data_IF_125547947476
#
_entry.id   IF_125547947476
#
_cell.length_a   1.000
_cell.length_b   1.000
_cell.length_c   1.000
_cell.angle_alpha   90.00
_cell.angle_beta   90.00
_cell.angle_gamma   90.00
#
_symmetry.space_group_name_H-M   'P 1'
#
loop_
_entity.id
_entity.type
_entity.pdbx_description
1 polymer ?
#
# COMPACT_ATOMS: atom_id res chain seq x y z
N UNK A 1 0.14 9.05 3.60
CA UNK A 1 1.12 9.17 2.31
C UNK A 1 1.31 7.61 1.90
N UNK A 2 2.58 7.76 0.78
CA UNK A 2 2.92 6.25 0.64
C UNK A 2 4.41 6.47 1.11
N UNK A 3 5.03 5.67 1.87
CA UNK A 3 6.54 5.24 2.16
C UNK A 3 6.44 4.00 1.48
N UNK A 4 7.82 4.24 1.34
CA UNK A 4 8.87 3.54 -0.10
C UNK A 4 9.99 3.78 0.35
N UNK A 5 10.58 2.25 0.52
CA UNK A 5 12.49 1.48 0.27
C UNK A 5 12.90 2.44 -0.71
N UNK A 6 13.78 3.15 -0.96
CA UNK A 6 13.87 3.62 -2.10
C UNK A 6 15.43 2.82 -1.91
N UNK A 7 16.34 2.37 -1.51
CA UNK A 7 17.43 1.12 -1.90
C UNK A 7 16.81 0.35 -2.76
N UNK A 8 15.54 -0.31 -2.42
CA UNK A 8 14.72 -1.33 -2.77
C UNK A 8 14.04 -1.00 -4.04
N UNK A 9 14.02 0.64 -4.58
CA UNK A 9 13.44 1.19 -5.70
C UNK A 9 14.74 1.02 -6.55
N UNK A 10 15.91 1.47 -6.27
CA UNK A 10 16.72 1.16 -6.74
C UNK A 10 17.48 0.49 -7.35
N UNK A 11 17.89 -0.80 -6.33
CA UNK A 11 18.03 -2.50 -6.80
C UNK A 11 16.75 -2.57 -8.52
N UNK A 12 16.06 -2.34 -7.85
CA UNK A 12 14.82 -2.67 -9.06
C UNK A 12 14.84 -1.98 -10.24
N UNK A 13 15.74 -0.85 -10.24
CA UNK A 13 15.53 0.46 -11.52
C UNK A 13 13.77 1.30 -11.49
N UNK A 14 13.97 1.16 -10.50
CA UNK A 14 12.34 2.40 -10.28
C UNK A 14 12.81 3.34 -9.92
N UNK A 15 12.74 4.32 -10.74
CA UNK A 15 13.42 6.06 -10.28
C UNK A 15 12.23 7.27 -9.79
N UNK A 16 11.35 7.04 -10.06
CA UNK A 16 9.96 7.71 -9.00
C UNK A 16 8.72 6.44 -8.75
N UNK A 17 8.33 7.16 -7.43
CA UNK A 17 7.37 6.75 -6.64
C UNK A 17 6.25 6.76 -7.48
N UNK A 18 4.82 5.81 -7.60
CA UNK A 18 3.76 5.40 -8.45
C UNK A 18 3.19 6.73 -7.95
N UNK A 19 2.27 6.91 -9.34
CA UNK A 19 1.52 8.44 -9.36
C UNK A 19 -0.05 7.71 -9.68
N UNK A 20 -0.40 6.51 -10.32
CA UNK A 20 -1.95 6.54 -10.08
C UNK A 20 -1.62 4.36 -9.39
N UNK A 21 -2.79 4.31 -9.05
CA UNK A 21 -3.43 2.32 -8.57
C UNK A 21 -3.24 1.98 -9.74
N UNK A 22 -2.73 2.07 -10.75
CA UNK A 22 -2.22 0.41 -11.59
C UNK A 22 -0.50 1.05 -11.63
N UNK A 23 0.17 2.21 -11.72
CA UNK A 23 1.46 2.09 -11.44
C UNK A 23 1.99 1.30 -9.87
N UNK A 24 0.73 1.91 -9.53
CA UNK A 24 1.02 0.97 -7.71
C UNK A 24 1.09 -0.47 -7.54
N UNK A 25 0.26 -1.14 -8.32
CA UNK A 25 0.38 -2.71 -8.64
C UNK A 25 1.48 -2.70 -9.24
N UNK A 26 2.29 -2.21 -10.65
CA UNK A 26 3.04 -2.42 -11.63
C UNK A 26 4.38 -2.47 -10.41
N UNK A 27 4.52 -1.47 -9.58
CA UNK A 27 5.74 -1.47 -9.19
C UNK A 27 6.38 -2.41 -7.68
N UNK A 28 4.70 -2.59 -6.88
CA UNK A 28 4.64 -3.77 -5.87
C UNK A 28 4.52 -5.20 -6.40
N UNK A 29 4.29 -5.27 -7.81
CA UNK A 29 4.70 -6.92 -8.41
C UNK A 29 6.39 -6.83 -8.90
N UNK A 30 6.89 -5.72 -9.11
CA UNK A 30 8.33 -5.25 -9.63
C UNK A 30 9.12 -5.38 -8.13
N UNK A 31 8.87 -5.03 -7.09
CA UNK A 31 9.29 -5.01 -5.82
C UNK A 31 9.24 -6.38 -5.14
N UNK A 32 8.71 -7.75 -5.34
CA UNK A 32 8.13 -8.36 -4.58
C UNK A 32 9.22 -9.40 -5.24
N UNK A 33 9.52 -10.11 -4.39
CA UNK A 33 10.61 -10.86 -4.17
C UNK A 33 10.46 -12.42 -3.67
N UNK A 34 10.19 -13.08 -4.41
CA UNK A 34 9.76 -14.91 -3.79
C UNK A 34 10.81 -15.51 -2.96
N UNK A 35 10.23 -16.27 -2.36
CA UNK A 35 11.18 -17.33 -1.45
C UNK A 35 10.02 -18.40 -1.26
N UNK A 36 10.26 -19.29 -2.19
CA UNK A 36 9.51 -20.45 -2.01
C UNK A 36 8.20 -20.32 -2.29
N UNK A 37 7.77 -21.11 -0.66
CA UNK A 37 5.94 -20.73 -0.74
C UNK A 37 5.58 -19.55 -0.29
N UNK A 38 6.44 -18.42 0.11
CA UNK A 38 6.71 -16.85 1.11
C UNK A 38 7.47 -15.94 -0.24
N UNK A 39 7.68 -15.23 0.78
CA UNK A 39 8.21 -14.22 0.48
C UNK A 39 9.53 -13.69 0.90
N UNK A 40 10.92 -13.28 0.27
CA UNK A 40 11.81 -12.72 0.72
C UNK A 40 11.06 -11.00 1.43
N UNK A 41 10.67 -10.40 0.52
CA UNK A 41 10.20 -9.45 0.14
C UNK A 41 8.77 -9.11 -0.37
N UNK A 42 7.68 -8.21 0.01
CA UNK A 42 6.97 -7.96 -0.65
C UNK A 42 7.01 -6.34 -0.76
N UNK A 43 6.14 -6.10 -2.15
CA UNK A 43 6.36 -4.80 -2.64
C UNK A 43 5.40 -3.97 -2.37
N UNK A 44 4.13 -5.04 -1.61
CA UNK A 44 3.29 -4.01 -1.25
C UNK A 44 2.44 -4.94 -0.61
N UNK A 45 1.74 -4.74 0.51
CA UNK A 45 0.79 -5.91 1.69
C UNK A 45 -0.60 -5.04 1.04
N UNK A 46 -1.79 -5.38 0.87
CA UNK A 46 -2.94 -4.80 0.44
C UNK A 46 -3.92 -5.37 1.37
N UNK A 47 -3.41 -5.93 3.03
CA UNK A 47 -4.03 -6.54 3.64
C UNK A 47 -3.60 -6.77 5.06
N UNK A 48 -2.76 -5.57 4.93
CA UNK A 48 -1.85 -5.50 6.25
C UNK A 48 -2.70 -5.56 7.88
N UNK A 49 -3.53 -4.94 8.02
CA UNK A 49 -4.73 -4.66 9.15
C UNK A 49 -3.99 -3.83 9.90
N UNK A 50 -2.64 -2.97 9.43
CA UNK A 50 -2.38 -1.57 9.99
C UNK A 50 -3.75 -0.21 9.98
N UNK A 51 -3.19 0.72 10.84
CA UNK A 51 -4.33 1.55 11.82
C UNK A 51 -4.61 2.59 10.13
N UNK A 52 -3.80 2.51 9.57
CA UNK A 52 -4.02 3.41 7.89
C UNK A 52 -4.28 2.55 6.75
N UNK A 53 -4.65 1.11 6.98
CA UNK A 53 -4.78 0.06 5.56
C UNK A 53 -6.09 -0.25 6.25
N UNK A 54 -6.87 0.97 6.53
CA UNK A 54 -8.61 0.83 6.37
C UNK A 54 -9.10 1.39 5.10
N UNK A 55 -10.22 0.63 4.77
CA UNK A 55 -11.22 0.84 3.17
C UNK A 55 -11.19 2.69 2.79
N UNK A 56 -11.63 2.96 4.20
CA UNK A 56 -12.27 4.35 4.03
C UNK A 56 -10.74 5.43 3.33
N UNK A 57 -9.24 4.91 3.78
CA UNK A 57 -8.17 5.40 3.79
C UNK A 57 -7.78 5.37 2.42
N UNK A 58 -8.28 3.96 2.16
CA UNK A 58 -7.58 3.79 0.38
C UNK A 58 -8.98 4.15 -0.77
N UNK A 59 -10.06 4.59 -0.78
CA UNK A 59 -11.25 4.78 -0.81
C UNK A 59 -10.58 6.65 -1.13
N UNK A 60 -10.00 7.24 -0.48
CA UNK A 60 -9.56 8.63 -0.74
C UNK A 60 -8.44 8.47 -2.14
N UNK A 61 -7.94 7.30 -2.63
CA UNK A 61 -7.80 7.37 -3.67
C UNK A 61 -8.41 7.52 -5.31
N UNK A 62 -10.10 7.22 -4.85
CA UNK A 62 -10.87 7.25 -6.00
C UNK A 62 -11.71 8.67 -5.66
N UNK A 63 -12.79 9.59 -6.53
CA UNK A 63 -13.52 10.30 -5.86
C UNK A 63 -14.75 9.82 -5.78
N UNK A 64 -14.99 9.84 -4.84
CA UNK A 64 -16.46 9.21 -4.10
C UNK A 64 -17.25 10.03 -3.41
N UNK A 65 -18.31 9.44 -3.38
CA UNK A 65 -19.46 10.44 -2.47
C UNK A 65 -20.06 9.47 -1.36
N UNK A 66 -19.63 9.58 -0.13
CA UNK A 66 -20.34 8.63 1.26
C UNK A 66 -22.20 9.13 1.03
N UNK A 67 -22.52 10.13 0.75
CA UNK A 67 -23.66 10.50 1.19
C UNK A 67 -24.44 11.37 -0.29
N UNK A 68 -25.79 11.22 -0.77
CA UNK A 68 -26.16 12.06 -1.92
C UNK A 68 -26.35 13.16 -1.47
N UNK A 69 -27.06 13.97 -2.07
CA UNK A 69 -27.76 15.28 -1.78
C UNK A 69 -28.80 15.52 -0.74
N UNK A 70 -29.46 14.48 -0.65
CA UNK A 70 -30.21 14.41 0.66
C UNK A 70 -29.89 13.52 2.04
N UNK A 71 -28.33 13.44 2.07
CA UNK A 71 -27.74 13.15 3.14
C UNK A 71 -28.34 11.53 3.43
N UNK A 72 -28.22 10.62 2.51
CA UNK A 72 -28.66 9.51 2.42
C UNK A 72 -26.73 8.56 2.30
N UNK A 73 -27.14 7.21 2.84
CA UNK A 73 -26.07 6.45 2.28
C UNK A 73 -25.61 6.54 0.60
N UNK A 74 -24.72 6.44 -0.22
CA UNK A 74 -24.23 6.44 -1.44
C UNK A 74 -23.47 5.11 -1.90
N UNK A 75 -23.19 4.31 -0.49
CA UNK A 75 -22.22 3.49 -0.97
C UNK A 75 -22.14 2.40 -1.35
N UNK A 76 -23.45 1.89 -1.59
CA UNK A 76 -23.85 0.76 -2.40
C UNK A 76 -23.78 1.22 -3.59
N UNK A 77 -24.46 2.89 -4.39
CA UNK A 77 -24.51 2.95 -5.49
C UNK A 77 -23.07 3.27 -6.33
N UNK A 78 -22.25 4.47 -5.77
CA UNK A 78 -21.35 5.02 -6.67
C UNK A 78 -20.40 3.59 -6.64
N UNK A 79 -19.83 3.96 -7.98
CA UNK A 79 -18.71 2.76 -8.34
C UNK A 79 -17.60 2.80 -8.05
N UNK A 80 -17.17 3.83 -6.98
CA UNK A 80 -15.98 4.12 -6.62
C UNK A 80 -15.38 3.03 -5.66
N UNK A 81 -16.30 2.97 -4.75
CA UNK A 81 -16.27 1.21 -3.89
C UNK A 81 -16.27 0.31 -4.44
N UNK A 82 -17.08 -0.40 -5.17
CA UNK A 82 -16.66 -1.50 -6.27
C UNK A 82 -15.25 -1.63 -6.79
N UNK A 83 -14.91 -0.56 -7.68
CA UNK A 83 -13.99 -0.03 -8.00
C UNK A 83 -12.57 -0.35 -7.26
N UNK A 84 -12.34 0.08 -6.48
CA UNK A 84 -11.27 0.10 -5.06
C UNK A 84 -11.09 -1.29 -4.45
N UNK A 85 -12.41 -1.69 -3.80
CA UNK A 85 -12.56 -3.54 -3.89
C UNK A 85 -12.01 -4.42 -5.13
N UNK A 86 -11.96 -4.31 -6.01
CA UNK A 86 -11.48 -4.74 -7.11
C UNK A 86 -10.45 -4.77 -7.67
N UNK A 87 -10.02 -3.47 -7.37
CA UNK A 87 -8.69 -3.28 -7.47
C UNK A 87 -7.73 -3.92 -6.25
N UNK A 88 -8.33 -3.94 -5.13
CA UNK A 88 -7.80 -4.70 -4.20
C UNK A 88 -7.34 -6.17 -4.33
N UNK A 89 -8.65 -6.62 -4.84
CA UNK A 89 -8.74 -8.31 -5.46
C UNK A 89 -7.60 -8.93 -6.14
N UNK A 90 -7.78 -8.00 -6.94
CA UNK A 90 -6.47 -7.96 -8.52
C UNK A 90 -5.25 -7.93 -7.95
N UNK A 91 -4.98 -6.90 -6.71
CA UNK A 91 -3.67 -6.66 -6.11
C UNK A 91 -3.29 -8.33 -5.36
N UNK A 92 -4.38 -8.63 -4.72
CA UNK A 92 -4.19 -9.76 -3.76
C UNK A 92 -3.93 -11.02 -4.98
N UNK A 93 -4.50 -11.17 -5.62
CA UNK A 93 -4.57 -12.43 -6.62
C UNK A 93 -2.84 -12.13 -7.48
N UNK A 94 -2.57 -10.91 -8.29
CA UNK A 94 -0.86 -10.93 -8.73
C UNK A 94 -0.11 -11.38 -7.65
N UNK A 95 -0.35 -11.08 -6.22
CA UNK A 95 0.58 -10.86 -6.00
C UNK A 95 0.94 -12.65 -5.07
N UNK A 96 0.01 -13.44 -5.54
CA UNK A 96 0.02 -14.73 -4.93
C UNK A 96 -1.10 -15.50 -3.88
N UNK A 97 -2.05 -14.56 -4.00
CA UNK A 97 -3.53 -14.61 -3.46
C UNK A 97 -3.50 -14.36 -1.90
N UNK A 98 -4.69 -14.50 -1.09
CA UNK A 98 -5.20 -14.40 -0.08
C UNK A 98 -3.88 -15.46 1.29
N UNK A 99 -3.96 -16.67 0.45
CA UNK A 99 -3.88 -17.66 1.74
C UNK A 99 -2.32 -17.37 1.97
N UNK A 100 -1.57 -17.01 0.47
CA UNK A 100 0.15 -16.82 0.72
C UNK A 100 0.21 -15.40 1.33
N UNK A 101 -0.58 -14.45 1.11
CA UNK A 101 -0.36 -13.15 1.99
C UNK A 101 -0.65 -13.05 3.12
N UNK A 102 -1.60 -13.81 3.34
CA UNK A 102 -1.77 -14.17 4.91
C UNK A 102 -0.95 -14.83 6.35
N UNK A 103 -0.52 -15.67 5.33
CA UNK A 103 0.67 -16.56 5.89
C UNK A 103 1.74 -15.82 6.44
N UNK A 104 2.06 -14.60 5.21
CA UNK A 104 3.41 -13.79 5.20
C UNK A 104 3.00 -12.83 6.56
N UNK A 105 1.36 -12.01 6.05
CA UNK A 105 1.19 -11.30 7.47
C UNK A 105 1.75 -11.55 8.91
N UNK A 106 1.52 -12.90 9.22
CA UNK A 106 1.55 -13.61 9.96
C UNK A 106 2.93 -13.45 10.70
N UNK A 107 3.85 -13.09 10.30
CA UNK A 107 5.43 -13.00 10.37
C UNK A 107 5.46 -11.50 10.96
N UNK A 108 4.76 -10.70 10.89
CA UNK A 108 4.87 -8.95 10.98
C UNK A 108 4.96 -8.69 12.60
N UNK A 109 5.94 -7.84 12.37
CA UNK A 109 6.04 -7.14 13.98
C UNK A 109 4.82 -6.70 14.55
N UNK A 110 5.01 -6.06 15.79
CA UNK A 110 3.84 -5.01 16.44
C UNK A 110 3.87 -3.48 15.39
N UNK A 111 2.83 -3.24 14.71
CA UNK A 111 2.66 -1.92 14.15
C UNK A 111 3.08 -0.56 14.53
N UNK A 112 3.24 -0.37 16.24
CA UNK A 112 3.87 0.34 16.48
C UNK A 112 4.92 0.16 17.27
N UNK A 113 5.58 -1.10 17.07
CA UNK A 113 7.07 -1.72 17.04
C UNK A 113 8.22 -1.83 16.55
N UNK A 114 9.57 -1.41 17.26
CA UNK A 114 10.63 -1.54 15.87
C UNK A 114 10.43 -2.78 14.85
N UNK A 115 10.01 -3.87 15.00
CA UNK A 115 9.96 -4.72 13.90
C UNK A 115 8.63 -4.77 12.70
N UNK A 116 8.23 -3.65 13.00
CA UNK A 116 7.12 -3.25 11.70
C UNK A 116 7.54 -3.46 10.92
N UNK A 117 6.96 -4.43 9.96
CA UNK A 117 7.25 -4.87 8.12
C UNK A 117 7.77 -4.02 7.93
N UNK A 118 7.60 -2.58 7.25
CA UNK A 118 8.52 -1.77 6.97
C UNK A 118 9.77 -1.60 7.43
N UNK A 119 10.08 -1.52 8.48
CA UNK A 119 11.09 -1.25 9.41
C UNK A 119 12.44 -1.97 8.97
N UNK A 120 11.63 -3.31 9.03
CA UNK A 120 12.15 -4.77 8.30
C UNK A 120 12.95 -4.73 6.96
N UNK A 121 11.88 -3.55 6.11
CA UNK A 121 12.12 -4.14 4.78
C UNK A 121 11.79 -5.15 4.53
N UNK A 122 10.79 -5.91 5.38
CA UNK A 122 9.57 -6.96 4.51
C UNK A 122 8.73 -6.93 3.49
N UNK A 123 8.29 -5.30 3.66
CA UNK A 123 7.14 -4.74 2.84
C UNK A 123 7.50 -3.52 2.53
N UNK A 124 8.05 -3.27 0.97
CA UNK A 124 8.67 -1.96 0.31
C UNK A 124 8.62 -1.01 0.29
N UNK A 125 6.57 -1.07 0.24
CA UNK A 125 5.90 0.15 0.11
C UNK A 125 4.87 0.22 1.16
N UNK A 126 3.95 1.14 1.68
CA UNK A 126 3.19 0.94 2.43
C UNK A 126 2.43 2.53 2.31
N UNK A 127 0.49 2.67 3.12
CA UNK A 127 -0.07 3.73 3.35
C UNK A 127 0.47 3.61 4.64
N UNK A 128 0.67 5.27 4.81
CA UNK A 128 1.24 5.08 7.01
C UNK A 128 0.81 6.62 6.73
N UNK A 129 1.05 7.14 8.30
CA UNK A 129 0.38 8.62 8.81
C UNK A 129 1.92 8.86 8.78
N UNK A 130 2.02 10.11 9.20
CA UNK A 130 3.31 10.98 8.93
C UNK A 130 4.43 10.27 10.54
N UNK A 131 3.53 9.91 11.41
CA UNK A 131 4.56 8.95 12.65
C UNK A 131 5.51 8.29 12.43
N UNK A 132 5.06 7.32 10.97
CA UNK A 132 5.82 6.63 10.63
C UNK A 132 7.42 6.99 10.35
N UNK A 133 7.64 7.92 9.98
CA UNK A 133 8.98 8.23 9.69
C UNK A 133 9.93 8.76 10.80
N UNK A 134 9.35 9.09 12.36
CA UNK A 134 9.87 9.20 13.58
C UNK A 134 10.33 7.88 13.98
N UNK A 135 8.92 7.04 14.14
CA UNK A 135 9.35 5.58 14.23
C UNK A 135 10.17 4.57 13.29
N UNK A 136 10.94 4.77 12.40
CA UNK A 136 11.76 4.17 11.40
C UNK A 136 13.31 4.56 11.56
N UNK A 137 13.25 5.95 12.13
CA UNK A 137 14.33 6.80 12.68
C UNK A 137 14.48 6.22 14.30
N UNK A 138 13.64 6.21 14.67
CA UNK A 138 14.32 5.75 16.27
C UNK A 138 14.23 4.13 16.50
N UNK A 139 13.75 3.26 15.51
CA UNK A 139 14.22 1.88 15.14
C UNK A 139 15.53 1.81 14.64
N UNK A 140 16.40 2.74 13.75
CA UNK A 140 17.25 2.41 13.32
C UNK A 140 17.39 1.53 11.90
N UNK A 141 15.80 2.01 10.96
CA UNK A 141 16.11 1.67 9.75
C UNK A 141 17.18 1.76 8.79
N UNK A 142 17.77 1.36 8.43
CA UNK A 142 19.01 0.84 7.72
C UNK A 142 18.70 1.47 5.81
N UNK A 143 17.92 1.77 5.87
CA UNK A 143 17.59 2.31 4.03
C UNK A 143 17.30 3.22 4.05
N UNK A 144 17.39 3.92 3.21
CA UNK A 144 16.75 5.29 2.45
C UNK A 144 15.49 5.12 2.49
N UNK A 145 14.56 6.18 3.24
CA UNK A 145 12.86 6.32 3.00
C UNK A 145 12.40 7.41 2.12
N UNK A 146 11.28 6.99 1.39
CA UNK A 146 10.87 8.67 0.82
C UNK A 146 9.27 8.08 1.14
N UNK A 147 8.83 9.29 0.69
CA UNK A 147 7.38 9.68 0.79
C UNK A 147 7.17 10.65 -0.49
N UNK A 148 5.56 9.87 -0.87
CA UNK A 148 5.02 10.28 -1.51
C UNK A 148 3.36 10.70 -1.14
N UNK A 149 3.02 11.75 -2.01
CA UNK A 149 1.28 11.26 -2.17
C UNK A 149 0.91 10.11 -2.71
N UNK A 150 -0.48 9.89 -2.05
CA UNK A 150 -0.94 8.43 -2.24
C UNK A 150 -1.36 8.29 -3.82
N UNK A 151 -1.18 7.19 -4.91
CA UNK A 151 -2.02 7.29 -6.33
C UNK A 151 -3.12 7.41 -6.17
N UNK A 152 -3.10 7.78 -7.13
CA UNK A 152 -4.91 8.23 -7.41
C UNK A 152 -5.92 7.11 -8.51
N UNK A 153 -6.76 7.29 -8.72
CA UNK A 153 -7.73 6.17 -9.79
C UNK A 153 -6.94 6.60 -10.87
N UNK A 154 -7.05 5.79 -12.23
CA UNK A 154 -5.94 5.93 -13.31
C UNK A 154 -6.63 6.70 -14.32
N UNK A 155 -8.34 7.30 -14.07
CA UNK A 155 -8.97 7.93 -14.48
C UNK A 155 -8.84 9.53 -13.67
N UNK A 156 -8.15 9.78 -12.96
CA UNK A 156 -7.69 10.73 -12.36
C UNK A 156 -6.29 11.55 -11.63
N UNK A 157 -5.10 10.89 -13.01
CA UNK A 157 -4.17 10.75 -12.55
C UNK A 157 -3.82 12.75 -12.72
N UNK A 158 -4.24 13.50 -13.09
CA UNK A 158 -4.31 15.18 -13.09
C UNK A 158 -4.98 15.29 -11.96
N UNK A 159 -5.28 15.04 -11.14
CA UNK A 159 -5.64 15.21 -9.28
C UNK A 159 -4.37 14.92 -8.68
N UNK A 160 -3.44 14.17 -9.43
CA UNK A 160 -2.01 13.44 -8.02
C UNK A 160 -1.42 14.78 -7.95
N UNK A 161 -1.38 14.75 -6.66
CA UNK A 161 -0.13 15.94 -5.98
C UNK A 161 -0.84 16.90 -4.80
#
# INVERSE_FOLDING_TARGET
GLYYNKDAFEKAGITAPPKTMSELASVAKKLTVEKGDSYQQLGFMPTFHGYETVADHYLSSWDHTYFDENGKSNIAKDPAFAEMFTYQKKLVESLGGYDKLEKYRGTFGDEWGAKHPFHTGQVAMQLDGEWRLGMAEDAGVGFEIGVAPMPVADDEADSYG
#
